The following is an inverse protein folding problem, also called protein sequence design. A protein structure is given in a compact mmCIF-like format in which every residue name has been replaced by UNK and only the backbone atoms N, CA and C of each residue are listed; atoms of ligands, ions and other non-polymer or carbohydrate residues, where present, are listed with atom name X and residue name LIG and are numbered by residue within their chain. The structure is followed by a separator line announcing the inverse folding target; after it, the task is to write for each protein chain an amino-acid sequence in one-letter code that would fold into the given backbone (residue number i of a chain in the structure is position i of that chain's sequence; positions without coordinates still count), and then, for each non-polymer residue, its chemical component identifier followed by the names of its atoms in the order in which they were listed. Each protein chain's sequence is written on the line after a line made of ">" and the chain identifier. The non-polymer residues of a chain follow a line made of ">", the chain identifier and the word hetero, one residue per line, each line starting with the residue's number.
data_IF_944576986535
#
_entry.id   IF_944576986535
#
_cell.length_a   1.000
_cell.length_b   1.000
_cell.length_c   1.000
_cell.angle_alpha   90.00
_cell.angle_beta   90.00
_cell.angle_gamma   90.00
#
_symmetry.space_group_name_H-M   'P 1'
#
loop_
_entity.id
_entity.type
_entity.pdbx_description
1 polymer ?
#
# COMPACT_ATOMS: atom_id res chain seq x y z
N UNK A 1 -13.13 24.99 -18.07
CA UNK A 1 -14.15 24.73 -16.57
C UNK A 1 -13.28 24.26 -15.09
N UNK A 2 -12.78 24.47 -14.23
CA UNK A 2 -12.49 24.45 -13.67
C UNK A 2 -12.84 22.85 -12.47
N UNK A 3 -11.58 21.93 -13.36
CA UNK A 3 -12.30 20.27 -12.45
C UNK A 3 -12.09 19.98 -11.15
N UNK A 4 -12.72 19.29 -10.35
CA UNK A 4 -12.57 19.20 -9.19
C UNK A 4 -12.83 17.47 -9.08
N UNK A 5 -12.04 17.06 -8.22
CA UNK A 5 -11.74 15.48 -7.91
C UNK A 5 -12.68 14.59 -6.58
N UNK A 6 -13.55 14.31 -6.49
CA UNK A 6 -13.78 13.66 -4.94
C UNK A 6 -13.99 12.10 -5.57
N UNK A 7 -13.54 11.71 -3.86
CA UNK A 7 -13.40 10.72 -3.49
C UNK A 7 -14.63 10.09 -3.46
N UNK A 8 -15.04 8.96 -4.37
CA UNK A 8 -16.30 7.78 -4.62
C UNK A 8 -16.26 6.81 -4.03
N UNK A 9 -15.12 6.02 -3.58
CA UNK A 9 -14.87 4.54 -2.97
C UNK A 9 -13.82 4.42 -2.45
N UNK A 10 -13.92 3.40 -1.43
CA UNK A 10 -12.88 2.96 -0.16
C UNK A 10 -12.75 1.47 -0.50
N UNK A 11 -11.62 1.79 -0.29
CA UNK A 11 -11.14 -0.60 0.11
C UNK A 11 -10.07 -0.27 0.60
N UNK A 12 -9.76 -1.36 1.88
CA UNK A 12 -9.03 -1.01 2.90
C UNK A 12 -8.60 -3.02 3.05
N UNK A 13 -7.53 -2.89 3.58
CA UNK A 13 -7.05 -4.31 4.39
C UNK A 13 -6.18 -3.90 5.15
N UNK A 14 -6.27 -4.32 6.65
CA UNK A 14 -5.18 -3.75 7.60
C UNK A 14 -5.43 -4.78 8.65
N UNK A 15 -4.56 -4.73 9.42
CA UNK A 15 -4.46 -5.57 10.88
C UNK A 15 -5.71 -5.80 11.77
N UNK A 16 -6.14 -4.17 11.38
CA UNK A 16 -7.27 -3.69 12.38
C UNK A 16 -8.62 -4.47 12.51
N UNK A 17 -8.84 -4.84 10.88
CA UNK A 17 -9.77 -5.44 10.51
C UNK A 17 -9.98 -6.53 9.82
N UNK A 18 -8.77 -6.69 9.27
CA UNK A 18 -8.60 -8.72 8.67
C UNK A 18 -8.81 -8.87 7.21
N UNK A 19 -9.85 -7.89 6.73
CA UNK A 19 -10.17 -7.72 5.25
C UNK A 19 -11.56 -7.89 5.34
N UNK A 20 -12.13 -7.20 6.82
CA UNK A 20 -14.04 -7.12 6.73
C UNK A 20 -14.20 -5.58 5.98
N UNK A 21 -13.52 -5.15 6.04
CA UNK A 21 -13.70 -3.94 4.57
C UNK A 21 -14.02 -2.87 5.72
N UNK A 22 -14.32 -1.54 5.52
CA UNK A 22 -13.78 0.23 6.06
C UNK A 22 -14.71 0.45 7.08
N UNK A 23 -16.36 -0.38 7.30
CA UNK A 23 -17.17 -0.17 8.03
C UNK A 23 -16.51 -0.65 9.35
N UNK A 24 -16.03 -2.33 9.43
CA UNK A 24 -15.22 -2.53 10.56
C UNK A 24 -14.03 -1.88 10.93
N UNK A 25 -13.21 -1.60 9.82
CA UNK A 25 -11.99 -0.75 10.25
C UNK A 25 -12.26 0.40 11.15
N UNK A 26 -13.52 0.82 10.75
CA UNK A 26 -14.02 2.18 11.62
C UNK A 26 -14.47 2.17 12.84
N UNK A 27 -15.01 1.02 13.01
CA UNK A 27 -15.76 0.69 14.36
C UNK A 27 -14.06 0.25 15.42
N UNK A 28 -13.66 -0.82 14.94
CA UNK A 28 -12.41 -0.89 15.03
C UNK A 28 -11.50 0.15 15.74
N UNK A 29 -11.02 1.04 14.63
CA UNK A 29 -10.96 2.23 15.77
C UNK A 29 -11.57 3.08 16.37
N UNK A 30 -12.65 3.22 16.05
CA UNK A 30 -12.94 4.04 17.17
C UNK A 30 -13.28 3.41 18.33
N UNK A 31 -13.05 2.09 18.58
CA UNK A 31 -13.25 0.72 19.92
C UNK A 31 -11.69 1.41 20.39
N UNK A 32 -10.36 2.27 19.96
CA UNK A 32 -9.45 1.82 20.21
C UNK A 32 -8.53 1.11 20.20
N UNK A 33 -8.88 0.05 19.47
CA UNK A 33 -8.41 -1.25 19.22
C UNK A 33 -6.94 -1.55 18.65
N UNK A 34 -6.20 -2.10 19.77
CA UNK A 34 -4.29 -2.65 19.09
C UNK A 34 -4.34 -3.70 18.67
N UNK A 35 -3.81 -3.54 17.17
CA UNK A 35 -3.59 -4.67 16.43
C UNK A 35 -2.29 -4.92 16.06
N UNK A 36 -1.60 -4.51 17.35
CA UNK A 36 0.04 -4.39 17.03
C UNK A 36 -0.09 -5.78 18.15
N UNK A 37 0.70 -6.97 17.78
CA UNK A 37 1.23 -7.97 18.28
C UNK A 37 2.32 -8.66 18.23
N UNK A 38 2.70 -9.98 18.66
CA UNK A 38 3.79 -10.47 18.65
C UNK A 38 3.90 -10.77 17.04
N UNK A 39 5.23 -10.58 16.31
CA UNK A 39 5.44 -10.68 15.26
C UNK A 39 5.53 -12.76 14.65
N UNK A 40 4.76 -12.98 14.02
CA UNK A 40 4.48 -14.55 13.77
C UNK A 40 4.84 -14.89 12.18
N UNK A 41 4.96 -13.98 11.38
CA UNK A 41 5.10 -14.30 9.98
C UNK A 41 6.86 -14.23 9.91
N UNK A 42 7.63 -14.53 10.66
CA UNK A 42 9.02 -14.87 10.70
C UNK A 42 9.42 -14.98 12.13
N UNK A 43 10.86 -14.92 12.16
CA UNK A 43 11.56 -15.42 13.62
C UNK A 43 11.95 -13.91 14.34
N UNK A 44 11.23 -13.41 15.31
CA UNK A 44 11.84 -11.57 15.56
C UNK A 44 12.67 -12.32 16.74
N UNK A 45 12.79 -13.51 16.95
CA UNK A 45 13.74 -13.90 18.54
C UNK A 45 15.30 -13.75 18.51
N UNK A 46 16.13 -12.94 17.31
CA UNK A 46 17.13 -12.02 17.17
C UNK A 46 16.92 -10.37 17.28
N UNK A 47 15.99 -9.79 17.35
CA UNK A 47 15.70 -8.74 16.93
C UNK A 47 14.96 -7.69 18.39
N UNK A 48 15.66 -6.88 18.65
CA UNK A 48 15.23 -5.96 20.14
C UNK A 48 13.45 -6.09 20.20
N UNK A 49 13.08 -5.49 19.04
CA UNK A 49 11.71 -5.19 18.95
C UNK A 49 11.07 -6.62 18.50
N UNK A 50 9.73 -6.81 18.86
CA UNK A 50 8.79 -8.42 18.82
C UNK A 50 7.59 -8.53 18.37
N UNK A 51 7.41 -6.74 17.89
CA UNK A 51 5.71 -6.26 17.33
C UNK A 51 6.15 -5.63 15.97
N UNK A 52 4.61 -6.24 15.31
CA UNK A 52 4.07 -5.77 14.47
C UNK A 52 2.87 -5.86 14.27
N UNK A 53 2.09 -4.88 13.81
CA UNK A 53 0.82 -5.30 12.86
C UNK A 53 0.67 -5.97 11.56
N UNK A 54 0.00 -7.40 12.05
CA UNK A 54 0.01 -8.09 11.04
C UNK A 54 -1.35 -8.47 10.48
N UNK A 55 -2.23 -8.69 9.43
CA UNK A 55 -3.17 -8.90 8.74
C UNK A 55 -2.89 -10.75 9.11
N UNK A 56 -4.11 -10.73 10.08
CA UNK A 56 -4.12 -12.44 10.68
C UNK A 56 -5.73 -12.76 9.63
N UNK A 57 -6.01 -14.20 9.31
CA UNK A 57 -6.91 -14.92 9.09
C UNK A 57 -7.59 -14.60 8.00
N UNK A 58 -6.52 -13.85 6.39
CA UNK A 58 -6.79 -13.43 5.35
C UNK A 58 -6.14 -14.70 4.64
N UNK A 59 -6.81 -15.47 3.84
CA UNK A 59 -6.44 -16.18 3.09
C UNK A 59 -6.16 -15.77 1.48
N UNK A 60 -5.15 -16.36 1.34
CA UNK A 60 -4.30 -15.51 -0.27
C UNK A 60 -4.28 -17.63 -0.87
N UNK A 61 -4.85 -16.62 -2.18
CA UNK A 61 -5.21 -17.72 -3.16
C UNK A 61 -3.80 -17.70 -4.36
N UNK A 62 -3.02 -18.82 -4.56
CA UNK A 62 -2.44 -18.68 -5.57
C UNK A 62 -1.34 -17.20 -5.44
N UNK A 63 -1.66 -16.49 -5.49
CA UNK A 63 -0.66 -15.34 -5.34
C UNK A 63 -0.24 -14.90 -4.32
N UNK A 64 1.10 -13.82 -4.88
CA UNK A 64 1.43 -13.32 -3.52
C UNK A 64 0.99 -12.34 -2.61
N UNK A 65 1.28 -12.36 -1.75
CA UNK A 65 0.76 -11.76 -0.66
C UNK A 65 0.21 -10.61 -0.53
N UNK A 66 1.13 -9.39 -1.00
CA UNK A 66 1.45 -8.07 -1.85
C UNK A 66 0.27 -8.05 -2.67
N UNK A 67 0.04 -8.63 -3.93
CA UNK A 67 -0.83 -9.00 -4.66
C UNK A 67 -2.26 -8.95 -4.43
N UNK A 68 -2.43 -9.92 -3.41
CA UNK A 68 -3.75 -10.24 -2.54
C UNK A 68 -4.33 -9.06 -2.19
N UNK A 69 -3.18 -8.10 -1.22
CA UNK A 69 -3.78 -6.95 -0.63
C UNK A 69 -4.41 -6.12 -1.62
N UNK A 70 -3.15 -5.98 -2.83
CA UNK A 70 -3.57 -4.90 -3.79
C UNK A 70 -5.13 -5.16 -4.69
N UNK A 71 -5.04 -6.10 -4.43
CA UNK A 71 -6.04 -6.88 -5.29
C UNK A 71 -7.45 -6.50 -4.45
N UNK A 72 -7.63 -6.73 -3.07
CA UNK A 72 -8.62 -7.37 -2.28
C UNK A 72 -9.10 -5.18 -2.17
N UNK A 73 -8.11 -4.63 -1.99
CA UNK A 73 -8.25 -3.43 -1.56
C UNK A 73 -8.85 -2.64 -2.82
N UNK A 74 -8.28 -3.05 -3.98
CA UNK A 74 -8.49 -2.17 -5.30
C UNK A 74 -10.20 -2.60 -5.65
N UNK A 75 -10.24 -4.20 -5.41
CA UNK A 75 -11.35 -4.58 -5.45
C UNK A 75 -13.34 -3.78 -4.52
N UNK A 76 -12.82 -3.88 -3.42
CA UNK A 76 -13.43 -3.71 -2.63
C UNK A 76 -13.48 -1.77 -2.96
N UNK A 77 -12.71 -1.19 -3.29
CA UNK A 77 -12.41 0.39 -3.27
C UNK A 77 -13.54 0.23 -5.11
N UNK A 78 -13.65 -0.05 -6.06
CA UNK A 78 -14.34 0.03 -7.21
C UNK A 78 -15.99 -0.88 -7.01
N UNK A 79 -15.86 -1.49 -6.10
CA UNK A 79 -17.32 -1.59 -5.70
C UNK A 79 -18.13 -0.71 -5.28
N UNK A 80 -17.39 0.04 -3.80
CA UNK A 80 -18.04 1.03 -3.21
C UNK A 80 -18.36 2.08 -4.20
N UNK A 81 -17.32 2.27 -4.73
CA UNK A 81 -17.81 3.48 -6.02
C UNK A 81 -18.79 2.85 -7.17
N UNK A 82 -19.19 1.92 -6.96
CA UNK A 82 -20.29 1.69 -8.38
C UNK A 82 -19.34 1.18 -9.21
N UNK A 83 -17.89 1.31 -9.82
CA UNK A 83 -17.33 1.24 -10.90
C UNK A 83 -16.94 -0.39 -11.23
N UNK A 84 -18.05 -0.57 -12.42
CA UNK A 84 -17.35 -2.11 -12.93
C UNK A 84 -16.11 -2.52 -13.22
N UNK A 85 -15.06 -2.48 -12.85
CA UNK A 85 -14.03 -3.18 -12.71
C UNK A 85 -13.35 -4.08 -14.15
N UNK A 86 -14.51 -4.80 -14.76
CA UNK A 86 -14.18 -5.48 -15.97
C UNK A 86 -13.84 -4.26 -17.00
N UNK A 87 -14.94 -2.94 -17.19
CA UNK A 87 -14.69 -2.36 -18.30
C UNK A 87 -13.29 -1.21 -18.63
N UNK A 88 -12.21 -1.48 -17.81
CA UNK A 88 -10.75 -0.65 -17.61
C UNK A 88 -10.92 0.64 -18.27
N UNK A 89 -11.61 1.24 -17.74
CA UNK A 89 -12.08 2.60 -18.34
C UNK A 89 -11.88 3.59 -17.10
N UNK A 90 -10.46 3.71 -16.28
CA UNK A 90 -10.28 4.33 -15.16
C UNK A 90 -8.50 4.07 -15.05
N UNK A 91 -7.87 5.14 -14.62
CA UNK A 91 -6.42 4.96 -14.52
C UNK A 91 -6.31 4.35 -13.10
N UNK A 92 -5.09 3.71 -12.46
CA UNK A 92 -4.54 3.33 -11.33
C UNK A 92 -3.05 4.07 -10.92
N UNK A 93 -3.18 4.24 -9.91
CA UNK A 93 -1.83 5.00 -9.18
C UNK A 93 -1.81 3.98 -7.67
N UNK A 94 -0.61 3.41 -7.80
CA UNK A 94 0.05 2.63 -6.65
C UNK A 94 0.95 3.07 -6.01
N UNK A 95 0.63 3.13 -4.75
CA UNK A 95 1.85 3.72 -3.72
C UNK A 95 2.65 2.37 -3.18
N UNK A 96 3.91 2.36 -3.28
CA UNK A 96 4.68 0.97 -2.43
C UNK A 96 6.15 1.31 -2.19
N UNK A 97 6.89 0.56 -1.47
CA UNK A 97 8.21 0.93 -1.14
C UNK A 97 8.79 -0.70 -1.44
N UNK A 98 8.08 -1.84 -0.58
CA UNK A 98 8.54 -2.83 -0.87
C UNK A 98 8.15 -4.11 -2.32
N UNK A 99 7.04 -3.10 -2.40
CA UNK A 99 6.44 -4.65 -3.47
C UNK A 99 6.10 -6.01 -3.76
N UNK A 100 7.37 -6.52 -4.32
CA UNK A 100 7.56 -7.98 -4.29
C UNK A 100 8.14 -8.37 -3.70
N UNK A 101 8.60 -8.13 -2.37
CA UNK A 101 9.63 -7.99 -1.98
C UNK A 101 10.30 -9.38 -0.67
N UNK A 102 8.74 -9.97 -0.28
CA UNK A 102 8.30 -11.07 -0.27
C UNK A 102 8.97 -12.49 -1.17
N UNK A 103 8.97 -12.51 -2.27
CA UNK A 103 9.12 -13.16 -3.52
C UNK A 103 10.45 -12.95 -3.49
N UNK A 104 11.09 -11.86 -3.58
CA UNK A 104 12.61 -11.70 -3.79
C UNK A 104 13.13 -12.30 -2.18
N UNK A 105 13.34 -12.47 -1.48
CA UNK A 105 13.32 -12.94 0.22
C UNK A 105 13.42 -14.49 -0.17
N UNK A 106 12.07 -15.16 -0.61
CA UNK A 106 12.22 -16.56 -1.48
C UNK A 106 12.83 -17.17 -1.75
N UNK A 107 13.19 -16.40 -3.21
CA UNK A 107 13.74 -16.69 -4.37
C UNK A 107 15.49 -16.68 -3.71
N UNK A 108 15.71 -15.51 -2.68
CA UNK A 108 17.09 -15.78 -2.36
C UNK A 108 17.72 -16.83 -1.06
N UNK A 109 16.19 -17.04 -0.36
CA UNK A 109 16.52 -18.30 0.64
C UNK A 109 16.66 -19.61 -0.20
N UNK A 110 16.10 -19.72 -1.10
CA UNK A 110 16.24 -20.92 -1.99
C UNK A 110 17.61 -20.88 -2.60
N UNK A 111 18.95 -20.36 -2.56
CA UNK A 111 19.79 -19.80 -3.11
C UNK A 111 20.96 -21.03 -3.07
N UNK A 112 21.53 -22.07 -2.91
CA UNK A 112 22.44 -22.73 -2.02
C UNK A 112 23.40 -22.56 -1.88
N UNK A 113 23.60 -21.12 -2.06
CA UNK A 113 24.92 -20.19 -1.67
C UNK A 113 24.72 -19.03 -1.42
N UNK A 114 25.57 -18.24 -0.68
CA UNK A 114 25.29 -16.88 -0.97
C UNK A 114 25.66 -16.37 -2.52
N UNK A 115 25.11 -15.13 -2.55
CA UNK A 115 25.69 -14.45 -3.70
C UNK A 115 27.00 -13.84 -3.48
N UNK A 116 27.52 -14.19 -4.22
CA UNK A 116 29.52 -13.60 -4.33
C UNK A 116 29.49 -12.49 -5.69
N UNK A 117 29.94 -11.30 -5.58
CA UNK A 117 30.87 -10.75 -6.35
C UNK A 117 31.91 -11.93 -7.46
N UNK A 118 31.59 -11.58 -8.56
CA UNK A 118 32.22 -12.30 -9.57
C UNK A 118 31.43 -13.33 -10.39
N UNK A 119 30.12 -13.67 -9.58
CA UNK A 119 29.50 -15.22 -10.53
C UNK A 119 28.81 -14.56 -11.24
N UNK A 120 29.01 -15.30 -13.01
CA UNK A 120 28.62 -14.92 -14.31
C UNK A 120 27.10 -15.07 -14.06
N UNK A 121 26.88 -16.08 -13.44
CA UNK A 121 25.31 -16.55 -13.52
C UNK A 121 24.25 -15.70 -12.14
N UNK A 122 24.38 -14.83 -12.50
CA UNK A 122 23.30 -14.25 -11.13
C UNK A 122 21.96 -14.69 -11.42
N UNK A 123 21.22 -15.70 -10.59
CA UNK A 123 19.37 -15.90 -10.56
C UNK A 123 18.87 -14.31 -11.32
N UNK A 124 17.92 -14.83 -11.78
CA UNK A 124 16.94 -13.97 -12.48
C UNK A 124 15.83 -13.76 -11.25
N UNK A 125 15.88 -12.57 -10.69
CA UNK A 125 14.48 -12.75 -9.64
C UNK A 125 13.46 -11.98 -10.16
N UNK A 126 12.76 -12.84 -9.69
CA UNK A 126 11.44 -13.50 -9.93
C UNK A 126 10.17 -11.92 -10.32
N UNK A 127 9.79 -12.07 -11.48
CA UNK A 127 8.83 -11.07 -12.48
C UNK A 127 8.02 -10.91 -11.18
N UNK A 128 7.52 -11.03 -10.09
CA UNK A 128 6.57 -11.14 -8.80
C UNK A 128 7.53 -9.65 -8.12
N UNK A 129 8.92 -9.86 -7.87
CA UNK A 129 9.82 -8.84 -7.14
C UNK A 129 9.84 -7.36 -7.51
N UNK A 130 9.81 -7.14 -8.89
CA UNK A 130 9.61 -5.83 -9.21
C UNK A 130 8.20 -4.86 -8.56
N UNK A 131 8.82 -3.56 -8.99
CA UNK A 131 7.37 -2.91 -8.15
C UNK A 131 6.62 -2.46 -9.38
N UNK A 132 6.54 -2.97 -10.55
CA UNK A 132 5.39 -2.81 -11.16
C UNK A 132 4.55 -3.92 -11.55
N UNK A 133 5.22 -5.28 -10.66
CA UNK A 133 4.48 -6.19 -10.96
C UNK A 133 2.82 -6.29 -10.48
N UNK A 134 2.64 -5.38 -10.03
CA UNK A 134 1.50 -5.18 -9.22
C UNK A 134 0.42 -4.27 -10.21
N UNK A 135 1.10 -3.47 -11.20
CA UNK A 135 0.80 -2.86 -12.13
C UNK A 135 0.15 -4.03 -13.19
N UNK A 136 1.52 -4.84 -13.91
CA UNK A 136 0.75 -5.71 -14.18
C UNK A 136 -0.21 -6.71 -14.24
N UNK A 137 -0.06 -6.85 -13.18
CA UNK A 137 -1.26 -7.72 -12.87
C UNK A 137 -2.79 -6.94 -12.93
N UNK A 138 -2.91 -5.85 -12.54
CA UNK A 138 -4.26 -5.09 -12.27
C UNK A 138 -4.55 -5.42 -14.25
N UNK A 139 -3.28 -4.45 -15.13
CA UNK A 139 -3.78 -4.43 -16.03
C UNK A 139 -4.28 -5.77 -16.71
N UNK A 140 -3.57 -6.72 -16.18
CA UNK A 140 -3.73 -8.55 -17.28
C UNK A 140 -5.04 -8.74 -16.88
N UNK A 141 -5.48 -8.37 -15.20
CA UNK A 141 -6.42 -8.86 -14.82
C UNK A 141 -8.24 -7.86 -15.25
N UNK A 142 -7.91 -6.69 -15.13
CA UNK A 142 -8.59 -5.73 -15.15
C UNK A 142 -8.95 -4.55 -16.30
N UNK A 143 -8.26 -5.64 -17.41
CA UNK A 143 -7.63 -4.74 -18.88
C UNK A 143 -7.46 -3.34 -18.39
N UNK A 144 -6.91 -2.87 -17.84
CA UNK A 144 -7.20 -1.57 -17.44
C UNK A 144 -6.72 -0.50 -18.69
N UNK A 145 -7.30 0.65 -18.98
CA UNK A 145 -6.85 1.47 -20.58
C UNK A 145 -6.55 2.87 -20.21
N UNK A 146 -6.73 3.53 -18.77
CA UNK A 146 -6.61 4.45 -18.75
C UNK A 146 -4.76 4.76 -18.43
N UNK A 147 -4.37 5.53 -17.71
CA UNK A 147 -3.07 5.79 -17.10
C UNK A 147 -2.70 4.65 -15.33
N UNK A 148 -1.69 4.37 -16.24
CA UNK A 148 -0.89 2.98 -14.94
C UNK A 148 0.05 3.31 -14.26
N UNK A 149 0.41 3.65 -13.03
CA UNK A 149 1.64 4.58 -12.57
C UNK A 149 1.87 3.79 -11.31
N UNK A 150 3.02 3.46 -10.79
CA UNK A 150 3.50 2.94 -9.47
C UNK A 150 4.76 4.20 -9.18
N UNK A 151 4.85 4.63 -7.81
CA UNK A 151 5.39 5.66 -7.11
C UNK A 151 5.62 5.01 -5.97
N UNK A 152 6.92 5.45 -6.13
CA UNK A 152 7.96 4.89 -4.51
C UNK A 152 8.77 6.02 -4.07
N UNK A 153 8.39 6.65 -2.76
CA UNK A 153 8.91 7.66 -2.74
C UNK A 153 9.04 7.84 -0.91
N UNK A 154 9.21 6.91 -0.28
CA UNK A 154 9.08 5.91 0.55
C UNK A 154 8.50 5.91 1.08
N UNK A 155 7.91 6.36 2.89
CA UNK A 155 6.90 6.32 3.81
C UNK A 155 5.67 7.17 2.80
N UNK A 156 5.91 8.10 1.86
CA UNK A 156 5.01 9.47 1.88
C UNK A 156 4.37 8.43 0.26
N UNK A 157 4.92 7.29 -0.22
CA UNK A 157 4.17 6.54 -1.40
C UNK A 157 2.92 7.07 -1.95
N UNK A 158 1.88 5.93 -0.83
CA UNK A 158 0.56 6.04 -1.27
C UNK A 158 -0.03 7.45 -1.17
N UNK A 159 0.68 8.27 -0.26
CA UNK A 159 0.18 9.51 -0.16
C UNK A 159 0.16 10.58 -1.42
N UNK A 160 1.32 9.95 -2.30
CA UNK A 160 2.06 10.56 -3.38
C UNK A 160 1.15 10.23 -4.82
N UNK A 161 1.16 8.60 -4.58
CA UNK A 161 -0.17 8.20 -5.31
C UNK A 161 -1.48 8.56 -5.64
N UNK A 162 -1.67 8.55 -4.41
CA UNK A 162 -3.11 9.89 -4.50
C UNK A 162 -3.04 11.28 -4.96
N UNK A 163 -2.23 11.90 -4.76
CA UNK A 163 -2.08 13.33 -4.93
C UNK A 163 -1.49 13.11 -7.08
N UNK A 164 -0.55 12.15 -7.49
CA UNK A 164 -0.08 11.86 -9.19
C UNK A 164 -2.04 11.51 -9.55
N UNK A 165 -2.72 10.98 -9.22
CA UNK A 165 -4.25 10.25 -9.36
C UNK A 165 -5.12 11.98 -10.06
N UNK A 166 -4.96 12.62 -8.71
CA UNK A 166 -5.87 13.88 -8.63
C UNK A 166 -4.82 14.68 -9.57
N UNK A 167 -3.80 14.90 -10.16
CA UNK A 167 -3.04 15.73 -10.58
C UNK A 167 -3.71 15.09 -12.47
N UNK A 168 -3.34 13.96 -12.10
CA UNK A 168 -3.53 13.06 -13.64
C UNK A 168 -5.67 13.43 -13.68
N UNK A 169 -6.43 13.78 -13.61
CA UNK A 169 -7.66 14.06 -13.03
C UNK A 169 -8.07 15.64 -13.34
N UNK A 170 -7.21 16.41 -12.73
CA UNK A 170 -7.26 17.67 -12.95
C UNK A 170 -6.62 18.29 -14.56
N UNK A 171 -5.54 17.45 -15.41
CA UNK A 171 -5.13 17.76 -15.97
C UNK A 171 -6.22 17.03 -17.43
N UNK A 172 -7.13 16.43 -16.97
CA UNK A 172 -8.38 15.38 -18.09
C UNK A 172 -7.52 14.75 -18.58
N UNK A 173 -6.58 13.83 -17.72
CA UNK A 173 -6.11 12.33 -18.94
C UNK A 173 -7.05 11.08 -18.74
N UNK A 174 -7.77 11.19 -17.70
CA UNK A 174 -8.85 10.32 -17.00
C UNK A 174 -9.91 10.79 -16.26
N UNK A 175 -11.05 10.78 -16.38
CA UNK A 175 -11.85 11.14 -15.50
C UNK A 175 -12.62 10.34 -13.84
N UNK A 176 -11.39 9.22 -14.05
CA UNK A 176 -11.65 8.63 -12.77
C UNK A 176 -9.86 7.39 -12.49
N UNK A 177 -9.74 7.79 -11.57
CA UNK A 177 -8.37 6.59 -11.21
C UNK A 177 -8.35 6.32 -9.52
N UNK A 178 -8.11 5.09 -9.43
CA UNK A 178 -7.92 4.10 -8.16
C UNK A 178 -6.47 4.40 -7.98
N UNK A 179 -6.69 4.99 -6.60
CA UNK A 179 -5.00 5.08 -6.36
C UNK A 179 -4.50 5.28 -4.92
N UNK A 180 -3.69 4.80 -4.43
CA UNK A 180 -3.75 4.30 -3.08
C UNK A 180 -2.16 3.51 -2.55
N UNK A 181 -2.12 3.09 -1.19
CA UNK A 181 -1.06 2.19 -1.53
C UNK A 181 -0.79 0.78 -1.08
N UNK A 182 -0.17 -0.20 -1.11
CA UNK A 182 -0.02 -1.28 -0.25
C UNK A 182 1.68 -1.81 -0.03
N UNK A 183 2.08 -1.83 1.41
CA UNK A 183 3.13 -2.73 1.69
C UNK A 183 2.78 -3.80 2.48
N UNK A 184 3.54 -4.88 2.18
CA UNK A 184 3.58 -5.90 3.56
C UNK A 184 5.01 -6.48 4.53
N UNK A 185 4.50 -6.58 5.58
CA UNK A 185 5.30 -7.02 6.52
C UNK A 185 6.69 -7.50 5.97
N UNK A 186 7.81 -7.74 6.42
CA UNK A 186 8.87 -8.07 5.58
C UNK A 186 9.95 -8.43 6.70
N UNK A 187 10.88 -9.27 7.29
CA UNK A 187 11.58 -9.54 7.39
C UNK A 187 12.79 -8.46 7.03
N UNK A 188 13.43 -8.51 5.74
CA UNK A 188 14.31 -7.00 5.43
C UNK A 188 13.65 -6.04 5.98
N UNK A 189 12.72 -5.32 5.74
CA UNK A 189 12.21 -3.96 6.20
C UNK A 189 12.65 -4.19 7.92
N UNK A 190 12.07 -4.69 8.21
CA UNK A 190 12.05 -4.97 9.85
C UNK A 190 13.29 -5.16 10.53
N UNK A 191 14.52 -5.70 9.77
CA UNK A 191 15.46 -5.54 10.24
C UNK A 191 16.17 -4.08 9.88
N UNK A 192 16.09 -3.56 8.30
CA UNK A 192 16.09 -2.23 8.79
C UNK A 192 16.09 -1.33 9.58
N UNK A 193 14.89 -1.22 9.63
CA UNK A 193 14.07 -0.49 11.24
C UNK A 193 14.88 -0.68 12.08
N UNK A 194 14.86 -2.18 12.29
CA UNK A 194 15.41 -2.38 14.04
C UNK A 194 17.12 -1.84 14.19
N UNK A 195 17.99 -1.83 13.35
CA UNK A 195 19.29 -1.69 12.75
C UNK A 195 19.42 0.28 13.35
N UNK A 196 18.62 0.98 12.86
CA UNK A 196 18.32 2.37 12.83
C UNK A 196 17.63 2.42 14.22
N UNK A 197 17.45 1.46 15.51
CA UNK A 197 16.83 1.80 16.66
C UNK A 197 15.45 2.54 16.61
N UNK A 198 14.62 2.42 15.68
CA UNK A 198 13.74 3.26 15.37
C UNK A 198 12.60 2.60 15.71
N UNK A 199 12.73 1.09 16.04
CA UNK A 199 11.71 0.09 16.64
C UNK A 199 11.33 0.26 18.30
N UNK A 200 9.92 0.47 18.91
CA UNK A 200 9.88 0.22 19.79
C UNK A 200 9.93 -1.32 20.34
N UNK A 201 10.45 -1.18 21.41
CA UNK A 201 10.41 -2.45 22.31
C UNK A 201 9.31 -2.87 23.10
N UNK A 202 8.07 -1.87 23.33
CA UNK A 202 6.78 -2.17 24.33
C UNK A 202 6.00 -1.48 23.49
N UNK A 203 5.67 -0.39 23.45
CA UNK A 203 4.29 -0.01 22.63
C UNK A 203 4.42 1.06 22.05
N UNK A 204 3.55 1.42 20.84
CA UNK A 204 3.51 2.42 20.52
C UNK A 204 2.86 3.50 20.75
N UNK A 205 2.96 4.67 20.83
CA UNK A 205 2.70 6.28 21.81
C UNK A 205 3.23 7.25 21.08
N UNK A 206 1.71 7.73 19.71
CA UNK A 206 2.08 8.58 19.29
C UNK A 206 1.89 9.35 20.03
N UNK A 207 2.77 10.57 19.71
CA UNK A 207 2.89 12.00 20.58
C UNK A 207 2.98 12.01 22.05
N UNK A 208 3.03 10.82 23.01
CA UNK A 208 3.43 10.76 23.87
C UNK A 208 5.14 11.17 24.19
N UNK A 209 5.31 11.93 25.37
CA UNK A 209 6.28 12.45 25.45
C UNK A 209 7.86 10.96 25.82
N UNK A 210 6.76 10.24 26.97
CA UNK A 210 7.36 8.92 26.75
C UNK A 210 7.65 7.91 25.43
N UNK A 211 7.05 8.41 24.17
CA UNK A 211 7.35 7.32 22.84
C UNK A 211 9.04 7.17 22.99
N UNK A 212 8.68 6.09 22.37
CA UNK A 212 10.72 5.28 22.09
C UNK A 212 11.03 3.85 20.87
N UNK A 213 9.74 5.03 20.28
CA UNK A 213 9.91 4.02 18.56
C UNK A 213 8.28 4.06 18.02
N UNK A 214 8.58 3.48 16.92
CA UNK A 214 7.41 3.09 15.92
C UNK A 214 7.09 1.35 15.76
N UNK A 215 6.32 0.83 15.79
CA UNK A 215 6.55 -0.49 15.29
C UNK A 215 5.57 -0.51 13.42
N UNK A 216 6.40 -1.65 12.73
CA UNK A 216 5.76 -2.14 11.26
C UNK A 216 4.80 -2.44 11.42
N UNK A 217 3.39 -1.88 10.48
CA UNK A 217 2.42 -2.84 10.35
C UNK A 217 2.70 -3.44 8.64
N UNK A 218 1.26 -4.02 8.20
CA UNK A 218 0.98 -3.92 6.55
C UNK A 218 -0.51 -3.94 6.40
N UNK A 219 -0.46 -3.76 4.85
CA UNK A 219 -1.85 -3.27 4.19
C UNK A 219 -2.19 -2.73 3.41
N UNK A 220 -3.33 -2.53 2.75
CA UNK A 220 -3.60 -2.05 1.70
C UNK A 220 -4.55 -1.01 1.66
N UNK A 221 -4.65 0.24 1.16
CA UNK A 221 -5.95 1.59 1.12
C UNK A 221 -5.99 1.96 -0.45
N UNK A 222 -6.78 1.46 -0.99
CA UNK A 222 -6.93 2.41 -2.13
C UNK A 222 -8.99 3.37 -1.84
N UNK A 223 -8.18 4.16 -2.53
CA UNK A 223 -9.59 5.42 -2.88
C UNK A 223 -9.66 5.47 -4.30
N UNK A 224 -11.31 5.69 -4.69
CA UNK A 224 -11.52 5.73 -6.07
C UNK A 224 -11.84 7.41 -5.96
N UNK A 225 -10.84 8.24 -7.01
CA UNK A 225 -10.80 9.61 -7.29
C UNK A 225 -11.81 9.86 -8.22
N UNK A 226 -12.39 10.64 -8.67
CA UNK A 226 -13.43 10.96 -9.58
C UNK A 226 -13.40 11.97 -10.19
N UNK A 227 -13.67 12.66 -11.41
CA UNK A 227 -13.98 14.11 -11.73
C UNK A 227 -15.42 14.39 -11.32
N UNK A 228 -15.65 15.60 -10.16
CA UNK A 228 -17.02 15.81 -9.98
C UNK A 228 -18.37 15.86 -10.86
N UNK A 229 -18.01 16.22 -11.98
CA UNK A 229 -19.36 16.51 -12.92
C UNK A 229 -19.40 15.09 -13.11
N UNK A 230 -18.55 14.29 -12.97
CA UNK A 230 -18.76 12.38 -13.88
C UNK A 230 -19.81 12.10 -12.50
N UNK A 231 -19.51 12.04 -10.98
CA UNK A 231 -19.45 11.75 -10.18
C UNK A 231 -21.13 12.11 -9.89
N UNK A 232 -21.51 13.19 -9.77
CA UNK A 232 -22.23 13.57 -10.01
C UNK A 232 -23.87 13.43 -11.18
N UNK A 233 -23.55 12.72 -12.05
CA UNK A 233 -24.02 12.27 -13.29
C UNK A 233 -24.04 10.73 -13.04
N UNK A 234 -23.16 10.38 -12.19
CA UNK A 234 -23.56 8.55 -12.03
C UNK A 234 -24.60 8.64 -10.67
N UNK A 235 -24.47 9.92 -10.32
CA UNK A 235 -25.10 9.96 -8.79
C UNK A 235 -24.75 8.96 -7.69
N UNK A 236 -23.87 8.76 -7.86
CA UNK A 236 -22.71 8.05 -6.57
C UNK A 236 -22.29 8.83 -5.51
N UNK A 237 -22.36 8.29 -4.10
CA UNK A 237 -21.87 8.76 -3.14
C UNK A 237 -20.65 9.52 -3.17
N UNK A 238 -20.34 10.97 -2.83
CA UNK A 238 -19.36 11.09 -2.65
C UNK A 238 -18.90 11.47 -1.09
N UNK A 239 -17.65 10.80 -0.58
CA UNK A 239 -16.95 11.31 0.15
C UNK A 239 -16.29 12.15 0.95
N UNK A 240 -15.99 12.94 -0.13
CA UNK A 240 -15.26 14.15 0.23
C UNK A 240 -14.51 14.80 -0.93
N UNK A 241 -13.53 16.04 -0.94
CA UNK A 241 -12.78 16.25 -2.15
C UNK A 241 -12.13 16.37 -1.80
N UNK A 242 -10.46 16.53 -2.80
CA UNK A 242 -9.26 16.67 -2.63
C UNK A 242 -8.81 17.88 -2.99
N UNK A 243 -9.00 18.87 -1.90
CA UNK A 243 -8.42 20.34 -2.42
C UNK A 243 -7.12 20.60 -3.04
N UNK A 244 -6.24 19.82 -3.10
CA UNK A 244 -4.81 20.25 -3.11
C UNK A 244 -4.05 19.04 -2.71
N UNK A 245 -2.74 18.74 -3.38
CA UNK A 245 -1.15 18.40 -2.67
C UNK A 245 0.06 18.89 -3.47
N UNK A 246 0.65 18.69 -2.26
CA UNK A 246 2.01 19.36 -2.82
C UNK A 246 3.02 17.90 -1.99
N UNK A 247 4.09 17.44 -2.78
CA UNK A 247 5.31 17.18 -2.22
C UNK A 247 6.55 17.97 -2.37
N UNK A 248 7.40 17.30 -1.52
CA UNK A 248 8.19 18.16 -0.84
C UNK A 248 9.52 17.14 0.11
N UNK A 249 10.85 17.51 -0.53
CA UNK A 249 12.12 17.08 0.70
C UNK A 249 12.57 18.09 1.37
N UNK A 250 12.87 17.24 2.65
CA UNK A 250 13.45 18.62 3.69
C UNK A 250 14.88 18.78 3.47
N UNK A 251 15.46 17.48 2.63
CA UNK A 251 16.93 18.51 2.16
C UNK A 251 17.96 18.59 3.42
N UNK A 252 18.00 18.21 4.55
CA UNK A 252 18.34 18.31 5.53
C UNK A 252 19.35 16.91 6.49
N UNK A 253 18.39 16.11 6.53
CA UNK A 253 19.37 14.65 6.66
C UNK A 253 18.55 13.99 5.86
N UNK A 254 19.58 12.37 5.77
CA UNK A 254 19.13 11.26 5.36
C UNK A 254 18.37 10.36 5.91
N UNK A 255 18.11 10.27 6.92
CA UNK A 255 17.02 9.16 7.96
C UNK A 255 16.06 9.91 8.71
N UNK A 256 16.62 11.49 9.27
CA UNK A 256 16.05 12.77 10.43
C UNK A 256 15.02 13.55 9.80
N UNK A 257 14.46 14.01 10.40
CA UNK A 257 13.08 14.96 9.73
C UNK A 257 14.08 16.42 9.96
#
# INVERSE_FOLDING_TARGET
>A
MNRQVVVTGIGIISPLESGRGVDSFWQEALAGRDAITQVESFDAGKYECKIAGEVTGFGYTGTDRWISFLDFAFKQSTLDAGIDASSGNFGVCIGTVLGGILAGQKAWQALDKPFCQGQENKPALPEKYHLYSGERYLIDKYKIKGPVLTVSTACASGTDAIGMAYRNILWGKTDVMVAGGVDTLSEFAFCGFNNLKALTKTKVRPFDKNRDGLALGEGAAFLVLEEAGSARKRGVRIYGRITGYASRADAHHMTGP
#
